data_IF_010260689016
#
_entry.id   IF_010260689016
#
_cell.length_a   1.000
_cell.length_b   1.000
_cell.length_c   1.000
_cell.angle_alpha   90.00
_cell.angle_beta   90.00
_cell.angle_gamma   90.00
#
_symmetry.space_group_name_H-M   'P 1'
#
loop_
_entity.id
_entity.type
_entity.pdbx_description
1 polymer ?
#
# COMPACT_ATOMS: atom_id res chain seq x y z
N UNK A 1 -24.32 15.41 -0.66
CA UNK A 1 -23.44 15.85 0.96
C UNK A 1 -23.05 14.64 1.77
N UNK A 2 -23.91 14.24 2.54
CA UNK A 2 -23.31 13.27 3.00
C UNK A 2 -22.96 12.06 2.48
N UNK A 3 -23.74 11.59 1.48
CA UNK A 3 -23.51 10.03 0.83
C UNK A 3 -22.48 10.40 -0.30
N UNK A 4 -22.47 11.76 -0.81
CA UNK A 4 -20.79 12.46 -1.73
C UNK A 4 -19.59 11.78 -1.09
N UNK A 5 -19.65 12.63 0.30
CA UNK A 5 -18.99 11.99 0.94
C UNK A 5 -17.96 10.67 1.12
N UNK A 6 -18.78 9.97 1.51
CA UNK A 6 -18.72 8.52 1.77
C UNK A 6 -18.43 8.35 0.63
N UNK A 7 -18.81 8.75 -1.06
CA UNK A 7 -18.30 7.90 -2.13
C UNK A 7 -16.93 8.63 -2.31
N UNK A 8 -16.10 9.94 -1.59
CA UNK A 8 -14.90 10.13 -2.10
C UNK A 8 -14.44 8.83 -1.61
N UNK A 9 -13.92 8.93 -0.27
CA UNK A 9 -13.61 8.43 0.62
C UNK A 9 -12.97 6.55 0.54
N UNK A 10 -14.38 6.08 -0.12
CA UNK A 10 -14.52 5.08 -0.66
C UNK A 10 -13.80 4.87 -2.37
N UNK A 11 -13.94 5.55 -3.12
CA UNK A 11 -12.93 6.14 -4.70
C UNK A 11 -11.79 6.01 -4.11
N UNK A 12 -11.03 6.42 -3.07
CA UNK A 12 -9.69 6.68 -2.52
C UNK A 12 -9.32 5.53 -1.94
N UNK A 13 -10.12 4.64 -1.39
CA UNK A 13 -9.62 3.09 -0.96
C UNK A 13 -9.70 2.59 -2.10
N UNK A 14 -10.79 2.87 -3.19
CA UNK A 14 -10.63 2.27 -4.09
C UNK A 14 -9.53 2.11 -5.05
N UNK A 15 -9.23 3.47 -5.15
CA UNK A 15 -7.34 3.92 -5.97
C UNK A 15 -6.76 3.09 -5.07
N UNK A 16 -6.46 3.56 -4.28
CA UNK A 16 -5.28 2.65 -3.14
C UNK A 16 -5.08 0.84 -3.24
N UNK A 17 -6.64 0.75 -3.29
CA UNK A 17 -5.98 -0.93 -3.45
C UNK A 17 -5.34 -1.74 -4.84
N UNK A 18 -6.33 -0.85 -5.83
CA UNK A 18 -6.00 -1.18 -7.05
C UNK A 18 -4.20 -0.82 -7.33
N UNK A 19 -3.43 0.55 -6.72
CA UNK A 19 -3.18 0.79 -6.80
C UNK A 19 -1.57 -0.06 -6.22
N UNK A 20 -2.15 -0.50 -4.59
CA UNK A 20 -1.09 -1.61 -4.25
C UNK A 20 -0.88 -2.95 -4.86
N UNK A 21 -1.62 -3.15 -5.66
CA UNK A 21 -1.57 -4.59 -6.48
C UNK A 21 -0.78 -4.46 -7.10
N UNK A 22 -0.22 -3.84 -8.23
CA UNK A 22 0.49 -3.29 -9.26
C UNK A 22 1.94 -3.14 -8.37
N UNK A 23 2.16 -2.39 -7.38
CA UNK A 23 3.53 -2.60 -6.63
C UNK A 23 3.85 -4.11 -5.93
N UNK A 24 2.74 -5.02 -5.30
CA UNK A 24 2.89 -6.20 -4.44
C UNK A 24 3.38 -7.28 -5.84
N UNK A 25 2.62 -7.20 -6.78
CA UNK A 25 2.94 -7.95 -7.68
C UNK A 25 4.45 -8.87 -7.89
N UNK A 26 5.39 -8.53 -8.21
CA UNK A 26 6.66 -8.54 -7.79
C UNK A 26 7.25 -9.21 -7.31
N UNK A 27 6.80 -9.05 -5.79
CA UNK A 27 7.19 -9.22 -4.37
C UNK A 27 6.63 -10.67 -4.60
N UNK A 28 5.70 -11.28 -5.22
CA UNK A 28 5.30 -12.21 -5.19
C UNK A 28 5.46 -13.46 -6.20
N UNK A 29 5.77 -12.69 -7.54
CA UNK A 29 6.59 -13.72 -8.96
C UNK A 29 7.94 -13.65 -8.79
N UNK A 30 8.70 -13.30 -8.15
CA UNK A 30 10.01 -13.30 -8.19
C UNK A 30 10.32 -12.90 -6.72
N UNK A 31 11.42 -13.16 -6.25
CA UNK A 31 12.49 -13.02 -5.22
C UNK A 31 12.79 -11.56 -4.65
N UNK A 32 12.37 -11.60 -3.38
CA UNK A 32 12.06 -10.24 -2.57
C UNK A 32 12.98 -9.01 -2.58
N UNK A 33 14.36 -9.89 -2.64
CA UNK A 33 15.93 -9.19 -3.04
C UNK A 33 16.17 -8.59 -4.17
N UNK A 34 15.45 -9.00 -5.42
CA UNK A 34 15.36 -9.04 -6.44
C UNK A 34 14.07 -7.96 -7.26
N UNK A 35 13.43 -8.10 -6.49
CA UNK A 35 11.77 -7.69 -7.40
C UNK A 35 11.61 -6.76 -7.66
N UNK A 36 12.26 -5.46 -7.29
CA UNK A 36 12.29 -4.50 -7.74
C UNK A 36 13.30 -3.92 -8.49
N UNK A 37 14.53 -4.59 -8.27
CA UNK A 37 15.56 -4.15 -9.39
C UNK A 37 15.81 -4.74 -10.18
N UNK A 38 16.53 -3.03 -11.16
CA UNK A 38 16.70 -3.33 -12.58
C UNK A 38 18.14 -4.12 -12.66
N UNK A 39 18.93 -4.09 -12.24
CA UNK A 39 19.94 -5.26 -12.55
C UNK A 39 20.25 -6.52 -12.31
N UNK A 40 19.52 -6.75 -11.09
CA UNK A 40 18.75 -8.06 -10.72
C UNK A 40 17.87 -8.72 -11.22
N UNK A 41 17.17 -8.05 -11.79
CA UNK A 41 15.95 -8.35 -12.54
C UNK A 41 15.77 -9.63 -13.22
N UNK A 42 15.03 -10.97 -12.56
CA UNK A 42 15.65 -12.31 -13.68
C UNK A 42 15.17 -12.45 -14.93
N UNK A 43 14.65 -11.57 -15.60
CA UNK A 43 14.01 -11.80 -16.99
C UNK A 43 14.88 -10.70 -18.51
N UNK A 44 15.87 -9.85 -17.23
CA UNK A 44 16.76 -8.93 -18.01
C UNK A 44 15.92 -7.60 -17.79
N UNK A 45 16.18 -6.87 -19.16
CA UNK A 45 16.56 -5.47 -19.28
C UNK A 45 15.59 -5.13 -20.37
N UNK A 46 14.64 -5.90 -20.66
CA UNK A 46 13.97 -5.26 -22.20
C UNK A 46 13.39 -4.34 -22.24
N UNK A 47 13.38 -3.33 -22.87
CA UNK A 47 12.63 -1.73 -23.02
C UNK A 47 11.06 -2.14 -22.28
N UNK A 48 10.29 -3.06 -22.81
CA UNK A 48 8.74 -3.24 -21.99
C UNK A 48 9.20 -3.32 -20.98
N UNK A 49 9.87 -4.17 -20.10
CA UNK A 49 10.53 -4.50 -18.97
C UNK A 49 10.73 -3.33 -18.02
N UNK A 50 11.48 -2.37 -18.82
CA UNK A 50 11.68 -1.71 -18.00
C UNK A 50 10.73 -0.21 -18.10
N UNK A 51 9.86 -0.47 -18.73
CA UNK A 51 8.76 1.00 -19.19
C UNK A 51 7.87 0.45 -18.09
N UNK A 52 7.50 -0.46 -17.65
CA UNK A 52 6.59 -1.07 -16.79
C UNK A 52 7.27 -0.62 -15.30
N UNK A 53 8.34 -1.22 -15.54
CA UNK A 53 8.99 -0.73 -13.82
C UNK A 53 8.96 0.69 -13.30
N UNK A 54 9.46 1.39 -14.64
CA UNK A 54 9.86 3.06 -14.17
C UNK A 54 8.29 3.72 -13.97
N UNK A 55 6.99 3.26 -14.93
CA UNK A 55 5.84 3.67 -14.62
C UNK A 55 5.14 3.37 -13.19
N UNK A 56 5.73 2.24 -12.83
CA UNK A 56 4.95 1.75 -11.14
C UNK A 56 6.13 2.61 -10.12
N UNK A 57 7.43 2.21 -10.53
CA UNK A 57 7.73 3.40 -9.55
C UNK A 57 7.37 4.83 -9.72
N UNK A 58 7.36 5.37 -10.88
CA UNK A 58 7.27 6.98 -10.73
C UNK A 58 5.82 6.83 -10.04
N UNK A 59 4.49 6.77 -10.76
CA UNK A 59 3.78 6.97 -10.32
C UNK A 59 2.66 5.61 -9.44
N UNK A 60 3.22 4.46 -8.76
CA UNK A 60 2.44 3.38 -7.87
C UNK A 60 3.18 3.60 -6.47
N UNK A 61 4.20 3.16 -6.68
CA UNK A 61 5.41 2.95 -5.40
C UNK A 61 5.41 3.80 -4.85
N UNK A 62 5.02 3.75 -2.69
CA UNK A 62 4.83 3.93 -2.03
C UNK A 62 3.66 5.68 -1.64
N UNK A 63 2.64 5.37 -2.87
CA UNK A 63 1.66 6.06 -2.95
C UNK A 63 1.03 6.11 -2.62
N UNK A 64 0.90 4.54 -3.08
CA UNK A 64 -0.80 3.86 -3.19
C UNK A 64 -1.09 3.18 -1.21
N UNK A 65 0.15 2.68 -0.85
CA UNK A 65 0.01 2.23 0.70
C UNK A 65 0.23 3.61 1.34
N UNK A 66 0.66 4.53 1.17
CA UNK A 66 0.93 6.48 1.60
C UNK A 66 -0.72 6.73 1.44
N UNK A 67 -1.09 6.72 1.05
CA UNK A 67 -2.71 6.83 0.57
C UNK A 67 -3.61 5.66 1.38
N UNK A 68 -3.09 4.89 1.18
CA UNK A 68 -3.70 4.09 2.33
C UNK A 68 -4.09 4.00 3.75
N UNK A 69 -2.76 4.83 4.16
CA UNK A 69 -2.16 4.82 5.65
C UNK A 69 -3.07 6.08 5.86
N UNK A 70 -3.45 7.27 5.30
CA UNK A 70 -3.96 8.28 5.53
C UNK A 70 -5.33 8.16 5.58
N UNK A 71 -6.06 7.17 4.77
CA UNK A 71 -6.97 6.61 4.50
C UNK A 71 -7.44 6.27 5.89
N UNK A 72 -6.86 4.65 6.45
CA UNK A 72 -7.12 4.23 7.64
C UNK A 72 -7.19 5.25 8.79
N UNK A 73 -6.20 6.29 9.35
CA UNK A 73 -5.98 6.99 10.26
C UNK A 73 -7.72 7.85 10.20
N UNK A 74 -8.80 8.08 8.66
CA UNK A 74 -9.17 8.61 8.76
C UNK A 74 -10.76 7.33 9.32
N UNK A 75 -10.31 6.25 8.95
CA UNK A 75 -10.97 4.57 9.37
C UNK A 75 -11.39 5.03 11.18
N UNK A 76 -10.33 5.25 11.59
CA UNK A 76 -10.53 5.30 13.15
C UNK A 76 -11.38 6.06 13.70
N UNK A 77 -11.04 7.36 12.85
CA UNK A 77 -11.94 8.44 13.77
C UNK A 77 -13.54 8.24 13.56
N UNK A 78 -13.58 7.59 11.92
CA UNK A 78 -14.72 7.49 11.85
C UNK A 78 -15.80 5.86 12.41
N UNK A 79 -14.87 5.38 12.86
CA UNK A 79 -15.47 4.16 13.70
C UNK A 79 -15.72 4.74 15.21
N UNK A 80 -14.53 4.51 15.82
CA UNK A 80 -14.10 4.65 17.37
C UNK A 80 -14.11 6.42 17.38
N UNK A 81 -14.00 7.33 16.88
CA UNK A 81 -15.37 8.81 17.16
C UNK A 81 -13.42 9.93 17.79
N UNK A 82 -13.25 10.79 18.51
CA UNK A 82 -11.93 11.53 18.70
C UNK A 82 -11.79 10.84 20.72
N UNK A 83 -12.55 10.08 20.79
CA UNK A 83 -12.31 9.26 22.77
C UNK A 83 -13.49 10.20 23.17
N UNK A 84 -13.57 9.48 24.52
CA UNK A 84 -14.95 10.03 25.40
C UNK A 84 -16.06 9.54 25.48
N UNK A 85 -16.01 8.53 24.29
CA UNK A 85 -17.37 7.34 23.75
C UNK A 85 -16.88 5.98 24.57
N UNK A 86 -16.88 5.32 25.18
CA UNK A 86 -16.13 4.24 25.54
C UNK A 86 -17.47 2.97 24.74
N UNK A 87 -18.02 3.15 24.12
CA UNK A 87 -18.74 1.84 23.62
C UNK A 87 -18.18 2.28 21.63
N UNK A 88 -17.82 3.17 21.25
CA UNK A 88 -17.04 3.64 20.29
C UNK A 88 -15.29 2.88 20.24
N UNK A 89 -15.21 3.33 21.41
CA UNK A 89 -13.79 2.63 22.00
C UNK A 89 -13.60 1.07 21.97
N UNK A 90 -14.54 0.89 22.33
CA UNK A 90 -14.11 -0.90 22.42
C UNK A 90 -14.70 -1.32 21.09
N UNK A 91 -15.34 -0.61 20.51
CA UNK A 91 -15.74 -0.86 18.90
C UNK A 91 -14.40 -1.15 18.29
N UNK A 92 -13.71 0.20 18.31
CA UNK A 92 -12.13 0.02 17.67
C UNK A 92 -11.29 -0.57 18.55
N UNK A 93 -11.20 -1.03 19.17
CA UNK A 93 -10.39 -1.60 19.61
C UNK A 93 -10.87 -3.11 19.22
N UNK A 94 -12.07 -3.51 19.45
CA UNK A 94 -12.49 -5.15 18.61
C UNK A 94 -12.18 -5.06 17.14
N UNK A 95 -12.59 -4.16 16.62
CA UNK A 95 -12.35 -3.88 14.87
C UNK A 95 -10.60 -4.23 14.63
N UNK A 96 -9.78 -3.73 15.59
CA UNK A 96 -8.24 -3.63 15.51
C UNK A 96 -7.39 -4.77 15.86
N UNK A 97 -8.29 -5.60 16.78
CA UNK A 97 -8.03 -6.45 16.96
C UNK A 97 -8.01 -7.91 16.53
N UNK A 98 -9.68 -8.02 15.99
CA UNK A 98 -9.91 -8.67 14.83
C UNK A 98 -9.24 -8.87 13.62
N UNK A 99 -9.01 -7.50 13.24
CA UNK A 99 -7.54 -7.41 11.71
C UNK A 99 -6.56 -7.40 11.68
N UNK A 100 -5.72 -7.85 13.49
CA UNK A 100 -4.63 -8.06 13.83
C UNK A 100 -4.48 -9.75 13.88
N UNK A 101 -5.74 -10.46 14.31
CA UNK A 101 -5.52 -11.35 14.22
C UNK A 101 -5.74 -12.36 12.74
N UNK A 102 -6.75 -11.47 11.97
CA UNK A 102 -6.94 -11.86 10.46
C UNK A 102 -5.20 -11.66 9.57
N UNK A 103 -4.76 -10.48 10.21
CA UNK A 103 -3.77 -10.45 9.24
C UNK A 103 -2.11 -11.49 9.63
N UNK A 104 -2.23 -11.83 10.96
CA UNK A 104 -1.42 -12.96 11.04
C UNK A 104 -1.72 -14.13 10.41
N UNK A 105 -2.71 -14.39 10.25
CA UNK A 105 -3.21 -15.49 9.50
C UNK A 105 -2.88 -15.66 8.14
N UNK A 106 -3.29 -14.03 7.23
CA UNK A 106 -3.04 -13.87 6.33
C UNK A 106 -1.45 -14.18 5.85
N UNK A 107 -1.11 -13.44 6.67
CA UNK A 107 0.68 -12.94 6.57
C UNK A 107 1.37 -14.75 6.44
N UNK A 108 0.75 -15.90 7.51
CA UNK A 108 1.59 -16.59 7.50
C UNK A 108 1.20 -17.77 6.41
N UNK A 109 -0.16 -17.64 6.29
CA UNK A 109 -0.91 -18.92 5.73
C UNK A 109 -0.97 -18.30 3.93
N UNK A 110 -1.19 -17.05 3.73
CA UNK A 110 -1.68 -16.57 2.41
C UNK A 110 -0.28 -15.89 1.59
N UNK A 111 0.61 -14.94 2.35
CA UNK A 111 0.84 -13.93 1.59
C UNK A 111 1.98 -13.43 3.35
N UNK A 112 3.31 -13.59 2.92
CA UNK A 112 4.09 -12.42 3.67
C UNK A 112 4.10 -11.22 3.58
N UNK A 113 3.23 -10.83 2.31
CA UNK A 113 3.50 -9.03 2.70
C UNK A 113 2.58 -8.59 3.31
N UNK A 114 1.78 -9.26 4.45
CA UNK A 114 0.16 -8.57 4.75
C UNK A 114 0.69 -7.31 5.50
N UNK A 115 -0.22 -6.11 5.50
CA UNK A 115 0.07 -5.07 5.84
C UNK A 115 -1.06 -5.03 7.19
N UNK A 116 -2.00 -6.17 7.51
CA UNK A 116 -3.19 -5.85 8.40
C UNK A 116 -2.59 -5.69 9.75
N UNK A 117 -1.53 -6.64 9.92
CA UNK A 117 -0.63 -6.79 10.90
C UNK A 117 -0.22 -5.45 11.57
N UNK A 118 0.41 -4.98 10.84
CA UNK A 118 1.01 -3.69 11.29
C UNK A 118 0.28 -2.18 11.37
N UNK A 119 -0.89 -2.35 10.45
CA UNK A 119 -1.90 -1.67 10.78
C UNK A 119 -2.75 -1.77 11.69
N UNK A 120 -3.12 -2.38 11.97
CA UNK A 120 -3.89 -2.97 13.34
C UNK A 120 -2.52 -2.38 14.53
N UNK A 121 -2.10 -3.57 14.95
CA UNK A 121 -0.85 -3.04 15.62
C UNK A 121 -0.57 -1.04 15.97
N UNK A 122 -0.30 -0.78 14.90
CA UNK A 122 0.02 0.89 15.25
C UNK A 122 -0.92 1.66 15.23
N UNK A 123 -2.01 1.25 14.70
CA UNK A 123 -3.38 1.41 15.11
C UNK A 123 -4.15 1.77 16.13
N UNK A 124 -3.66 0.84 17.34
CA UNK A 124 -4.27 0.72 18.57
C UNK A 124 -3.02 1.30 19.33
N UNK A 125 -2.10 2.40 18.90
CA UNK A 125 -0.88 2.84 19.60
C UNK A 125 -1.38 4.17 19.13
N UNK A 126 -2.01 4.91 17.80
CA UNK A 126 -2.77 5.60 17.63
C UNK A 126 -4.11 5.97 18.19
N UNK A 127 -4.76 4.76 18.78
CA UNK A 127 -5.53 5.37 19.71
C UNK A 127 -5.48 6.40 21.09
N UNK A 128 -4.43 6.28 21.46
CA UNK A 128 -3.85 6.74 22.40
C UNK A 128 -4.14 8.52 22.03
N UNK A 129 -3.72 8.82 21.00
CA UNK A 129 -3.22 10.52 20.69
C UNK A 129 -4.77 10.85 19.79
N UNK A 130 -5.85 10.01 19.18
CA UNK A 130 -6.72 9.96 18.68
C UNK A 130 -7.83 11.67 19.15
N UNK A 131 -7.56 11.97 19.88
CA UNK A 131 -8.15 12.82 20.67
C UNK A 131 -7.80 14.52 20.72
N UNK A 132 -6.43 14.54 19.99
CA UNK A 132 -5.48 15.25 19.86
C UNK A 132 -6.30 16.13 18.92
N UNK A 133 -6.15 17.63 18.81
CA UNK A 133 -6.41 18.56 17.58
C UNK A 133 -5.86 17.93 16.57
N UNK A 134 -6.66 18.45 14.89
CA UNK A 134 -6.31 18.17 13.85
C UNK A 134 -4.36 18.74 13.98
N UNK A 135 -4.39 19.87 14.36
CA UNK A 135 -3.17 20.24 14.39
C UNK A 135 -1.77 19.74 14.55
N UNK A 136 -2.14 18.99 15.90
CA UNK A 136 -1.23 18.20 16.70
C UNK A 136 -1.41 16.91 16.21
N UNK A 137 -2.12 16.27 15.65
CA UNK A 137 -2.22 15.20 14.48
C UNK A 137 -1.12 15.21 13.06
N UNK A 138 -1.41 16.43 12.62
CA UNK A 138 -0.64 16.63 11.48
C UNK A 138 0.76 17.02 12.04
N UNK A 139 1.21 17.97 12.67
CA UNK A 139 2.57 18.35 12.93
C UNK A 139 3.19 16.77 13.18
N UNK A 140 2.79 15.77 14.68
CA UNK A 140 2.81 15.02 14.68
C UNK A 140 3.28 13.86 13.74
N UNK A 141 2.36 13.59 12.83
CA UNK A 141 2.43 12.80 11.43
C UNK A 141 3.80 13.01 10.69
N UNK A 142 3.53 14.56 10.15
CA UNK A 142 5.02 15.29 9.55
C UNK A 142 6.21 14.89 10.17
N UNK A 143 6.26 15.35 11.51
CA UNK A 143 7.55 14.80 11.95
C UNK A 143 8.25 13.78 12.31
N UNK A 144 7.50 12.44 12.53
CA UNK A 144 7.56 10.86 12.45
C UNK A 144 8.36 10.99 10.69
N UNK A 145 7.82 11.67 10.00
CA UNK A 145 7.32 11.09 8.50
C UNK A 145 9.39 12.02 8.26
N UNK A 146 9.11 13.48 8.61
CA UNK A 146 10.52 13.97 7.91
C UNK A 146 11.43 13.76 8.86
N UNK A 147 11.47 13.00 10.39
CA UNK A 147 12.23 12.46 10.66
C UNK A 147 12.81 11.01 10.51
N UNK A 148 12.11 10.31 10.05
CA UNK A 148 12.33 8.86 9.67
C UNK A 148 13.05 8.91 8.24
N UNK A 149 12.73 9.84 7.53
CA UNK A 149 13.58 10.47 6.10
C UNK A 149 14.85 10.51 6.19
N UNK A 150 15.13 11.81 6.65
CA UNK A 150 16.50 12.30 7.82
C UNK A 150 16.97 11.64 7.77
N UNK A 151 17.04 10.20 8.56
CA UNK A 151 17.57 9.45 9.25
C UNK A 151 17.94 8.27 8.30
N UNK A 152 17.18 7.90 7.29
CA UNK A 152 17.56 7.21 6.19
C UNK A 152 18.05 7.75 5.27
N UNK A 153 18.20 9.36 4.65
CA UNK A 153 18.81 10.08 3.84
C UNK A 153 20.54 9.93 4.88
N UNK A 154 20.82 10.82 6.12
CA UNK A 154 21.75 10.74 6.85
C UNK A 154 22.66 9.18 6.39
N UNK A 155 21.66 7.98 6.68
CA UNK A 155 22.21 6.65 6.68
C UNK A 155 23.03 6.34 4.65
N UNK A 156 21.82 6.89 3.85
CA UNK A 156 22.72 6.97 2.54
C UNK A 156 23.85 7.76 2.44
N UNK A 157 23.97 8.69 2.97
CA UNK A 157 25.06 9.98 2.50
C UNK A 157 26.43 9.58 3.48
N UNK A 158 26.11 8.99 4.32
CA UNK A 158 27.23 8.07 5.41
C UNK A 158 28.16 7.11 4.49
N UNK A 159 27.37 6.99 3.58
CA UNK A 159 27.48 5.79 2.33
C UNK A 159 27.78 5.98 1.06
N UNK A 160 28.09 7.79 1.12
CA UNK A 160 28.35 8.02 0.09
C UNK A 160 29.47 7.89 -1.14
N UNK A 161 30.75 7.77 -0.89
CA UNK A 161 32.05 7.50 -1.14
C UNK A 161 31.66 5.68 -2.18
N UNK A 162 30.47 4.84 -1.65
CA UNK A 162 30.08 4.17 -2.35
C UNK A 162 29.22 3.86 -3.29
N UNK A 163 28.46 5.54 -3.65
CA UNK A 163 27.73 5.72 -4.85
C UNK A 163 28.06 5.58 -6.23
N UNK A 164 29.52 6.01 -6.41
CA UNK A 164 29.57 5.36 -7.79
C UNK A 164 30.18 4.12 -8.04
N UNK A 165 30.54 3.54 -7.15
CA UNK A 165 30.95 1.93 -7.26
C UNK A 165 30.24 0.91 -7.60
N UNK A 166 30.24 0.09 -8.54
CA UNK A 166 29.68 -1.09 -8.72
C UNK A 166 29.33 -1.94 -7.18
N UNK A 167 28.37 -2.63 -7.23
CA UNK A 167 28.18 -3.39 -6.25
C UNK A 167 29.48 -4.44 -5.77
N UNK A 168 30.22 -4.47 -4.31
CA UNK A 168 30.78 -5.68 -4.59
C UNK A 168 30.31 -7.22 -4.30
N UNK A 169 31.60 -7.97 -5.32
CA UNK A 169 31.24 -9.33 -5.45
C UNK A 169 30.80 -9.97 -4.54
N UNK A 170 31.12 -9.74 -2.95
CA UNK A 170 30.10 -10.71 -2.04
C UNK A 170 28.99 -10.41 -1.76
N UNK A 171 28.34 -9.19 -2.19
CA UNK A 171 27.40 -8.96 -2.10
C UNK A 171 26.56 -9.47 -3.24
N UNK A 172 27.23 -9.36 -4.30
CA UNK A 172 26.31 -9.88 -5.75
C UNK A 172 26.07 -11.47 -5.13
N UNK A 173 27.09 -12.34 -5.10
CA UNK A 173 27.42 -13.76 -4.69
C UNK A 173 26.07 -13.77 -3.53
N UNK A 174 25.91 -13.30 -2.58
CA UNK A 174 24.77 -13.04 -1.18
C UNK A 174 23.26 -12.96 -1.96
N UNK A 175 23.42 -12.05 -2.64
CA UNK A 175 21.50 -11.72 -3.02
C UNK A 175 21.74 -13.10 -4.59
N UNK A 176 22.31 -13.29 -5.52
CA UNK A 176 22.20 -14.45 -5.99
C UNK A 176 22.21 -15.89 -5.09
N UNK A 177 22.42 -16.06 -4.13
CA UNK A 177 22.18 -17.15 -3.39
C UNK A 177 20.75 -17.16 -2.29
N UNK A 178 20.68 -16.15 -2.14
CA UNK A 178 19.50 -15.68 -1.03
C UNK A 178 17.98 -15.84 -2.35
N UNK A 179 18.14 -15.25 -3.47
CA UNK A 179 17.07 -15.26 -4.48
C UNK A 179 17.25 -16.34 -5.22
N UNK A 180 18.35 -17.35 -5.18
CA UNK A 180 17.93 -18.92 -5.66
C UNK A 180 17.53 -19.64 -4.90
N UNK A 181 17.72 -19.73 -3.27
CA UNK A 181 16.90 -20.64 -2.05
C UNK A 181 15.62 -20.22 -2.08
N UNK A 182 15.18 -18.59 -2.32
CA UNK A 182 13.94 -17.98 -2.26
C UNK A 182 12.99 -18.88 -3.36
N UNK A 183 13.81 -19.00 -4.75
CA UNK A 183 13.03 -19.80 -5.36
C UNK A 183 12.91 -21.08 -5.41
N UNK A 184 13.92 -21.67 -5.28
CA UNK A 184 13.68 -23.73 -4.98
C UNK A 184 12.55 -23.23 -4.16
N UNK A 185 12.18 -22.56 -2.91
CA UNK A 185 11.30 -23.24 -1.97
C UNK A 185 10.10 -23.05 -2.45
N UNK A 186 9.64 -21.78 -3.18
CA UNK A 186 8.39 -21.30 -4.15
C UNK A 186 7.98 -21.90 -5.33
N UNK A 187 9.17 -22.76 -5.89
CA UNK A 187 8.51 -23.57 -6.57
C UNK A 187 8.38 -24.77 -6.40
N UNK A 188 8.70 -25.41 -5.46
CA UNK A 188 8.60 -26.75 -4.87
C UNK A 188 7.00 -26.76 -4.31
N UNK A 189 6.84 -27.73 -3.27
CA UNK A 189 5.68 -28.09 -3.33
C UNK A 189 4.71 -27.03 -2.24
N UNK A 190 3.18 -27.91 -1.93
CA UNK A 190 2.56 -26.80 -1.16
C UNK A 190 2.96 -26.36 0.17
N UNK A 191 4.05 -27.49 0.82
CA UNK A 191 4.72 -27.34 2.20
C UNK A 191 5.74 -26.63 2.11
N UNK A 192 6.76 -26.69 1.00
CA UNK A 192 7.87 -25.74 0.73
C UNK A 192 7.78 -24.38 0.77
N UNK A 193 6.81 -24.23 -0.18
CA UNK A 193 6.23 -22.72 -0.15
C UNK A 193 5.29 -22.23 1.06
N UNK A 194 4.68 -22.69 1.92
CA UNK A 194 3.73 -22.66 2.58
C UNK A 194 4.96 -22.59 3.94
N UNK A 195 5.66 -23.55 4.17
CA UNK A 195 7.11 -23.20 5.16
C UNK A 195 8.03 -21.76 5.03
N UNK A 196 8.13 -21.96 3.69
CA UNK A 196 8.95 -20.04 3.53
C UNK A 196 7.85 -18.91 3.56
N UNK A 197 6.73 -19.28 3.28
CA UNK A 197 6.03 -18.10 3.83
C UNK A 197 5.78 -17.90 4.72
N UNK A 198 5.41 -18.72 6.29
CA UNK A 198 5.78 -18.31 7.10
C UNK A 198 6.80 -18.17 7.97
N UNK A 199 8.19 -18.49 7.46
CA UNK A 199 9.78 -18.18 7.67
C UNK A 199 9.81 -16.40 7.29
N UNK A 200 9.40 -16.34 6.09
CA UNK A 200 9.85 -14.75 5.20
C UNK A 200 8.18 -13.85 6.60
N UNK A 201 7.40 -14.12 6.58
CA UNK A 201 6.44 -13.06 7.54
C UNK A 201 6.89 -13.13 8.90
N UNK A 202 7.72 -14.62 9.74
CA UNK A 202 8.10 -14.22 10.99
C UNK A 202 9.02 -13.33 11.04
N UNK A 203 9.87 -13.27 9.95
CA UNK A 203 11.19 -12.65 10.12
C UNK A 203 10.84 -11.14 10.09
N UNK A 204 9.69 -10.87 9.04
CA UNK A 204 9.34 -9.63 8.70
C UNK A 204 8.44 -9.01 10.07
N UNK A 205 7.47 -9.79 10.68
CA UNK A 205 6.91 -9.84 11.99
C UNK A 205 8.11 -8.79 13.63
N UNK A 206 8.79 -10.24 13.37
CA UNK A 206 10.14 -9.89 14.56
C UNK A 206 10.69 -8.70 14.22
N UNK A 207 11.30 -8.60 12.84
CA UNK A 207 12.25 -7.59 12.88
C UNK A 207 11.37 -6.26 12.84
N UNK A 208 10.13 -6.20 12.98
CA UNK A 208 9.73 -5.00 12.48
C UNK A 208 9.33 -4.08 13.32
N UNK A 209 9.76 -4.44 14.75
CA UNK A 209 9.36 -4.14 16.32
C UNK A 209 11.26 -3.56 16.91
N UNK A 210 12.52 -4.45 15.83
CA UNK A 210 13.65 -4.45 16.36
C UNK A 210 14.49 -3.18 15.99
N UNK A 211 15.14 -2.84 16.95
CA UNK A 211 16.23 -1.79 16.96
C UNK A 211 15.17 -0.14 16.03
N UNK A 212 15.68 0.12 15.60
CA UNK A 212 14.25 1.32 15.16
C UNK A 212 13.29 1.03 14.08
N UNK A 213 12.07 0.91 14.59
CA UNK A 213 10.89 0.34 13.92
C UNK A 213 10.53 1.35 12.83
N UNK A 214 11.29 1.68 12.01
CA UNK A 214 11.14 2.52 10.65
C UNK A 214 9.81 2.32 9.78
N UNK A 215 8.94 0.70 9.89
CA UNK A 215 7.99 0.75 8.95
C UNK A 215 6.88 0.91 10.09
N UNK A 216 6.93 0.07 11.65
CA UNK A 216 5.83 0.90 11.85
C UNK A 216 5.77 2.47 12.43
N UNK A 217 6.87 3.03 12.15
CA UNK A 217 6.76 4.35 12.64
C UNK A 217 6.59 5.07 11.85
N UNK A 218 6.85 4.80 9.71
CA UNK A 218 6.09 5.43 9.12
C UNK A 218 4.45 5.59 8.77
N UNK A 219 4.09 4.27 9.28
CA UNK A 219 2.84 3.81 9.00
C UNK A 219 1.65 4.68 10.44
N UNK A 220 2.80 5.12 11.48
CA UNK A 220 2.09 5.40 12.61
C UNK A 220 1.92 7.28 11.99
N UNK A 221 2.99 7.50 11.45
CA UNK A 221 3.34 9.17 10.62
C UNK A 221 1.69 9.45 9.63
N UNK A 222 1.76 8.26 9.12
CA UNK A 222 0.43 8.04 8.01
C UNK A 222 -0.51 8.16 8.72
N UNK A 223 -1.02 7.66 9.57
CA UNK A 223 -1.79 7.16 10.27
C UNK A 223 -2.31 8.80 10.85
N UNK A 224 -1.45 9.30 11.92
CA UNK A 224 -1.45 10.90 12.36
C UNK A 224 -1.99 11.67 11.40
N UNK A 225 -1.55 12.05 10.38
CA UNK A 225 -1.45 12.52 9.29
C UNK A 225 -2.78 12.33 8.62
N UNK A 226 -3.25 11.27 8.26
CA UNK A 226 -5.12 10.69 8.53
C UNK A 226 -6.02 11.29 9.08
N UNK A 227 -5.45 11.14 10.09
CA UNK A 227 -6.51 11.29 11.31
C UNK A 227 -6.43 13.07 11.47
N UNK A 228 -6.06 14.22 10.95
CA UNK A 228 -5.41 15.37 11.15
C UNK A 228 -6.21 15.86 10.02
N UNK A 229 -5.88 15.58 8.85
CA UNK A 229 -6.64 15.56 7.38
C UNK A 229 -8.17 15.49 7.62
N UNK A 230 -8.50 14.62 8.22
CA UNK A 230 -9.82 14.11 8.66
C UNK A 230 -10.96 15.39 9.06
N UNK A 231 -10.11 15.06 10.48
CA UNK A 231 -10.36 16.40 11.33
C UNK A 231 -10.63 17.41 10.88
N UNK A 232 -10.00 18.31 9.79
CA UNK A 232 -9.55 19.17 9.12
C UNK A 232 -10.66 20.07 7.99
N UNK A 233 -11.34 18.32 7.74
CA UNK A 233 -12.44 18.69 6.46
C UNK A 233 -11.70 18.37 4.86
N UNK A 234 -10.48 18.49 5.20
CA UNK A 234 -9.46 18.06 3.66
C UNK A 234 -9.86 16.83 2.80
N UNK A 235 -9.80 15.58 3.76
CA UNK A 235 -10.03 13.95 3.68
C UNK A 235 -11.50 14.37 3.51
N UNK A 236 -12.63 14.67 3.84
CA UNK A 236 -13.67 14.92 3.68
C UNK A 236 -14.42 15.91 2.46
N UNK A 237 -13.04 16.05 1.52
CA UNK A 237 -13.63 17.32 0.28
C UNK A 237 -14.13 18.48 1.04
N UNK A 238 -14.36 19.09 1.88
CA UNK A 238 -14.38 20.43 2.56
C UNK A 238 -13.75 21.25 2.62
N UNK A 239 -12.38 21.35 2.02
CA UNK A 239 -12.18 22.58 1.72
C UNK A 239 -11.98 23.42 0.24
N UNK A 240 -11.99 24.68 0.29
CA UNK A 240 -12.32 25.67 -0.94
C UNK A 240 -11.26 24.35 -2.12
N UNK A 241 -11.90 25.13 -3.38
CA UNK A 241 -11.48 23.84 -4.57
C UNK A 241 -9.92 24.78 -5.36
N UNK A 242 -9.59 25.61 -4.70
CA UNK A 242 -7.97 26.44 -4.87
C UNK A 242 -7.20 25.80 -4.01
N UNK A 243 -7.74 24.99 -2.86
CA UNK A 243 -6.54 24.11 -2.45
C UNK A 243 -6.66 22.69 -3.04
N UNK A 244 -7.62 21.74 -3.30
CA UNK A 244 -7.11 20.64 -3.85
C UNK A 244 -6.16 21.05 -5.54
N UNK A 245 -6.64 21.95 -5.99
CA UNK A 245 -5.84 22.58 -7.09
C UNK A 245 -4.18 22.83 -6.53
N UNK A 246 -3.86 23.18 -5.58
CA UNK A 246 -3.00 23.17 -4.86
C UNK A 246 -2.19 22.27 -4.97
N UNK A 247 -2.68 21.53 -4.45
CA UNK A 247 -2.55 20.26 -3.78
C UNK A 247 -1.89 19.17 -5.29
N UNK A 248 -2.83 19.27 -5.97
CA UNK A 248 -2.51 18.48 -7.26
C UNK A 248 -1.26 19.47 -7.70
N UNK A 249 -1.11 21.13 -7.95
CA UNK A 249 0.28 21.45 -8.55
C UNK A 249 1.35 20.85 -7.70
N UNK A 250 1.19 20.91 -6.30
CA UNK A 250 2.84 20.56 -5.83
C UNK A 250 2.55 19.33 -5.79
N UNK A 251 1.65 17.93 -5.58
CA UNK A 251 1.76 17.01 -6.23
C UNK A 251 2.63 16.53 -7.27
N UNK A 252 2.05 17.25 -8.60
CA UNK A 252 2.43 17.03 -9.77
C UNK A 252 3.93 17.18 -9.87
N UNK A 253 4.55 18.83 -8.81
CA UNK A 253 5.95 19.00 -8.81
C UNK A 253 6.48 18.17 -8.67
N UNK A 254 6.45 17.30 -7.21
CA UNK A 254 7.16 16.60 -6.81
C UNK A 254 7.06 14.94 -7.30
N UNK A 255 5.92 14.81 -8.19
CA UNK A 255 5.95 13.82 -9.16
C UNK A 255 6.79 13.53 -10.21
N UNK A 256 6.62 14.80 -10.63
CA UNK A 256 7.97 15.25 -11.42
C UNK A 256 9.45 14.56 -11.39
N UNK A 257 9.53 15.37 -10.00
CA UNK A 257 11.12 15.17 -9.49
C UNK A 257 11.72 13.59 -9.36
N UNK A 258 10.46 13.15 -8.78
CA UNK A 258 10.47 11.14 -8.33
C UNK A 258 10.71 11.03 -10.12
N UNK A 259 10.15 11.31 -11.11
CA UNK A 259 10.16 10.84 -12.48
C UNK A 259 11.84 11.37 -12.88
N UNK A 260 12.15 12.17 -13.07
CA UNK A 260 13.64 12.88 -13.07
C UNK A 260 14.30 12.05 -12.71
N UNK A 261 14.50 11.36 -10.89
CA UNK A 261 15.26 10.86 -10.50
C UNK A 261 15.31 9.60 -10.58
N UNK A 262 14.26 9.11 -10.35
CA UNK A 262 14.00 7.36 -11.68
C UNK A 262 14.58 7.02 -12.87
N UNK A 263 14.74 8.40 -13.49
CA UNK A 263 14.95 8.22 -14.71
C UNK A 263 16.78 8.12 -15.25
N UNK A 264 16.91 9.54 -14.17
CA UNK A 264 18.00 9.29 -14.07
C UNK A 264 18.97 7.59 -13.48
N UNK A 265 18.63 7.10 -12.90
CA UNK A 265 19.09 5.92 -12.39
C UNK A 265 18.58 4.87 -12.99
N UNK A 266 17.59 5.02 -13.97
CA UNK A 266 17.52 4.17 -15.48
C UNK A 266 18.29 4.03 -16.55
N UNK A 267 18.91 5.29 -16.44
CA UNK A 267 19.69 5.78 -18.11
C UNK A 267 21.18 5.66 -17.72
N UNK A 268 21.50 5.82 -16.32
CA UNK A 268 22.86 4.97 -16.30
C UNK A 268 23.25 3.63 -16.13
N UNK A 269 23.80 3.26 -16.76
CA UNK A 269 23.91 2.07 -16.77
C UNK A 269 24.62 0.56 -16.05
N UNK A 270 25.36 1.63 -14.92
CA UNK A 270 26.10 0.76 -14.09
C UNK A 270 24.90 0.58 -13.05
N UNK A 271 23.83 1.66 -12.99
CA UNK A 271 22.77 1.29 -11.64
C UNK A 271 23.24 1.69 -10.81
N UNK A 272 24.23 2.36 -10.28
CA UNK A 272 24.93 2.50 -8.70
C UNK A 272 23.92 2.41 -7.39
N UNK A 273 24.34 1.47 -6.67
CA UNK A 273 23.57 1.23 -5.75
C UNK A 273 22.83 2.29 -4.82
N UNK A 274 23.62 3.50 -4.66
CA UNK A 274 23.51 4.93 -4.45
C UNK A 274 22.77 5.96 -5.27
N UNK A 275 22.74 5.85 -6.12
CA UNK A 275 21.66 6.41 -7.39
C UNK A 275 20.67 5.70 -6.80
N UNK A 276 20.75 4.22 -6.64
CA UNK A 276 19.42 3.43 -6.78
C UNK A 276 18.76 4.07 -5.29
N UNK A 277 19.10 4.13 -3.98
CA UNK A 277 18.91 4.29 -2.97
C UNK A 277 18.70 5.70 -2.73
N UNK A 278 18.57 6.78 -3.52
CA UNK A 278 18.95 7.95 -3.12
C UNK A 278 17.55 8.39 -4.07
N UNK A 279 17.45 7.44 -5.13
CA UNK A 279 16.00 7.51 -6.14
C UNK A 279 14.78 7.12 -5.33
N UNK A 280 14.77 5.80 -3.93
CA UNK A 280 14.15 5.46 -3.45
C UNK A 280 13.42 5.99 -2.14
N UNK A 281 14.68 6.63 -1.88
CA UNK A 281 14.47 7.45 -0.86
C UNK A 281 13.93 8.68 -1.25
N UNK A 282 14.21 9.69 -2.54
CA UNK A 282 13.33 10.60 -2.84
C UNK A 282 11.79 10.46 -3.25
N UNK A 283 11.66 9.15 -3.66
CA UNK A 283 10.07 8.31 -3.50
C UNK A 283 9.84 8.65 -2.10
N UNK A 284 10.18 7.58 -1.08
CA UNK A 284 9.40 7.99 -0.06
C UNK A 284 9.12 9.55 0.84
N UNK A 285 10.16 10.69 0.85
CA UNK A 285 10.00 11.71 1.44
C UNK A 285 8.83 12.46 0.68
N UNK A 286 8.67 11.73 -0.66
CA UNK A 286 7.28 12.81 -1.75
C UNK A 286 6.44 12.31 -1.06
N UNK A 287 6.26 10.85 -0.72
CA UNK A 287 4.89 9.72 -1.22
C UNK A 287 3.90 10.89 -0.68
N UNK A 288 3.43 10.94 0.54
CA UNK A 288 2.61 11.90 1.06
C UNK A 288 1.77 13.12 0.05
N UNK A 289 2.73 14.13 -0.20
CA UNK A 289 2.81 15.33 -1.42
C UNK A 289 2.02 14.65 -2.33
N UNK A 290 2.63 13.73 -2.75
CA UNK A 290 1.89 13.01 -4.62
C UNK A 290 0.40 11.99 -4.47
N UNK A 291 0.31 11.79 -2.79
CA UNK A 291 -0.67 11.29 -2.56
C UNK A 291 -2.01 12.11 -1.95
N UNK A 292 -1.47 13.28 -1.63
CA UNK A 292 -2.32 14.50 -2.01
C UNK A 292 -2.71 14.95 -2.93
N UNK A 293 -1.80 15.07 -3.64
CA UNK A 293 -2.27 15.56 -5.55
C UNK A 293 -3.14 14.14 -5.65
N UNK A 294 -2.76 13.06 -5.66
CA UNK A 294 -4.06 12.14 -6.00
C UNK A 294 -5.40 12.65 -5.57
N UNK A 295 -5.64 12.90 -4.50
CA UNK A 295 -6.75 12.92 -3.29
C UNK A 295 -7.43 14.25 -4.36
N UNK A 296 -6.48 15.50 -4.77
CA UNK A 296 -6.99 16.55 -5.24
C UNK A 296 -7.62 16.52 -6.29
N UNK A 297 -6.90 15.59 -7.46
CA UNK A 297 -7.51 15.10 -8.51
C UNK A 297 -8.66 14.58 -8.58
N UNK A 298 -8.92 13.83 -7.66
CA UNK A 298 -10.16 12.82 -7.34
C UNK A 298 -11.38 14.02 -6.43
N UNK A 299 -11.04 14.42 -6.02
CA UNK A 299 -12.17 15.89 -5.71
C UNK A 299 -12.50 16.38 -6.46
N UNK A 300 -11.61 16.94 -7.41
CA UNK A 300 -11.97 17.66 -8.44
C UNK A 300 -12.64 17.20 -9.81
N UNK A 301 -12.23 15.79 -9.59
CA UNK A 301 -12.45 15.04 -10.85
C UNK A 301 -14.08 14.75 -10.50
N UNK A 302 -15.04 14.83 -9.22
CA UNK A 302 -16.14 14.57 -8.68
C UNK A 302 -17.05 15.37 -8.94
N UNK A 303 -16.35 16.79 -8.85
CA UNK A 303 -17.14 17.99 -9.05
C UNK A 303 -17.10 18.02 -10.60
N UNK A 304 -16.46 17.23 -11.40
CA UNK A 304 -16.18 17.97 -13.04
C UNK A 304 -17.36 17.24 -13.46
N UNK A 305 -18.75 17.51 -14.26
CA UNK A 305 -19.29 16.66 -15.34
C UNK A 305 -18.66 15.55 -16.23
N UNK A 306 -17.32 15.74 -16.75
CA UNK A 306 -17.20 14.96 -17.61
C UNK A 306 -16.16 13.40 -16.81
N UNK A 307 -15.72 14.23 -15.52
CA UNK A 307 -14.97 13.11 -14.87
C UNK A 307 -15.75 12.68 -13.72
N UNK A 308 -16.63 12.94 -13.21
CA UNK A 308 -17.43 12.22 -12.41
C UNK A 308 -18.07 10.77 -12.36
N UNK A 309 -17.54 9.98 -13.44
CA UNK A 309 -17.89 8.77 -13.40
C UNK A 309 -16.43 7.88 -12.88
N UNK A 310 -15.26 8.65 -12.62
CA UNK A 310 -13.95 7.86 -12.30
C UNK A 310 -14.45 7.37 -10.84
N UNK A 311 -14.81 8.27 -9.77
CA UNK A 311 -15.12 8.12 -8.60
C UNK A 311 -15.73 7.16 -8.18
N UNK A 312 -16.79 7.25 -9.20
CA UNK A 312 -18.39 5.97 -8.61
C UNK A 312 -17.74 4.99 -9.32
N UNK A 313 -17.03 4.94 -9.78
CA UNK A 313 -16.41 3.62 -10.68
C UNK A 313 -15.49 2.59 -9.54
N UNK A 314 -14.70 4.06 -9.26
CA UNK A 314 -13.99 3.55 -7.55
C UNK A 314 -14.47 2.91 -6.70
N UNK A 315 -15.41 3.71 -6.42
CA UNK A 315 -16.09 3.80 -4.89
C UNK A 315 -16.90 2.18 -4.43
N UNK A 316 -17.10 1.56 -5.38
CA UNK A 316 -17.71 0.01 -4.94
C UNK A 316 -16.32 -0.76 -4.79
N UNK A 317 -15.00 -1.01 -5.31
CA UNK A 317 -13.90 -1.67 -5.14
C UNK A 317 -13.44 -1.01 -3.57
N UNK A 318 -13.32 0.29 -3.27
CA UNK A 318 -12.69 0.50 -1.69
C UNK A 318 -14.02 0.13 -0.85
N UNK A 319 -15.19 0.50 -1.13
CA UNK A 319 -16.39 -0.63 -0.38
C UNK A 319 -15.83 -2.10 0.05
N UNK A 320 -15.59 -2.33 -1.26
CA UNK A 320 -15.02 -3.75 -1.08
C UNK A 320 -13.78 -4.04 -0.95
N UNK A 321 -13.08 -3.39 -0.04
CA UNK A 321 -11.25 -2.63 -0.30
C UNK A 321 -10.50 -4.43 0.69
N UNK A 322 -11.34 -4.50 1.37
CA UNK A 322 -10.61 -5.52 2.56
C UNK A 322 -10.99 -7.53 1.46
N UNK A 323 -12.01 -7.55 0.99
CA UNK A 323 -12.49 -8.34 0.53
C UNK A 323 -11.22 -8.36 -0.62
N UNK A 324 -11.23 -7.30 -1.50
CA UNK A 324 -10.37 -7.37 -2.95
C UNK A 324 -9.14 -7.44 -2.39
N UNK A 325 -8.83 -7.02 -1.56
CA UNK A 325 -6.97 -7.18 -1.19
C UNK A 325 -6.57 -8.58 -0.91
N UNK A 326 -7.91 -9.86 -0.62
CA UNK A 326 -8.01 -10.62 -0.36
C UNK A 326 -7.88 -11.62 -1.47
N UNK A 327 -8.43 -11.13 -2.14
CA UNK A 327 -8.50 -11.53 -3.41
C UNK A 327 -7.25 -11.53 -4.46
N UNK A 328 -6.80 -9.95 -4.40
CA UNK A 328 -5.07 -10.23 -4.79
C UNK A 328 -4.09 -10.76 -4.47
N UNK A 329 -4.40 -11.46 -3.16
CA UNK A 329 -3.55 -11.93 -2.57
C UNK A 329 -3.44 -13.52 -2.72
N UNK A 330 -4.46 -13.88 -3.12
CA UNK A 330 -5.20 -14.96 -3.59
C UNK A 330 -4.60 -15.86 -4.95
N UNK A 331 -5.01 -14.55 -5.64
CA UNK A 331 -5.15 -14.47 -7.34
C UNK A 331 -3.39 -14.53 -7.50
N UNK A 332 -2.56 -13.99 -6.72
CA UNK A 332 -0.87 -14.06 -6.83
C UNK A 332 -0.63 -14.97 -6.67
N UNK A 333 -0.81 -15.44 -5.46
CA UNK A 333 0.16 -16.64 -4.51
C UNK A 333 -0.83 -17.76 -5.10
N UNK A 334 -1.62 -17.98 -5.49
CA UNK A 334 -2.25 -19.15 -6.30
C UNK A 334 -1.23 -19.55 -7.51
N UNK A 335 -1.42 -18.65 -8.39
CA UNK A 335 -0.38 -18.32 -9.72
C UNK A 335 0.71 -18.81 -9.46
N UNK A 336 1.57 -18.12 -8.41
CA UNK A 336 2.89 -17.96 -8.58
C UNK A 336 3.32 -19.49 -7.52
N UNK A 337 2.88 -19.48 -6.24
CA UNK A 337 3.45 -20.41 -5.51
C UNK A 337 3.08 -22.02 -5.78
N UNK A 338 4.55 -22.83 -5.52
CA UNK A 338 4.23 -24.15 -5.72
C UNK A 338 3.20 -24.50 -4.78
N UNK A 339 2.73 -25.73 -5.21
CA UNK A 339 1.05 -26.82 -4.89
C UNK A 339 -0.47 -25.89 -4.68
N UNK A 340 -0.36 -24.49 -5.36
CA UNK A 340 -1.56 -23.98 -5.18
C UNK A 340 -1.97 -23.73 -6.60
N UNK A 341 -1.27 -23.67 -7.52
CA UNK A 341 -1.95 -23.58 -8.76
C UNK A 341 -0.36 -23.98 -10.18
N UNK A 342 -0.80 -23.23 -11.18
CA UNK A 342 0.35 -23.19 -12.12
C UNK A 342 1.88 -23.28 -11.84
N UNK A 343 1.71 -22.52 -10.79
CA UNK A 343 3.71 -22.53 -10.11
C UNK A 343 4.28 -21.41 -11.15
N UNK A 344 4.07 -20.24 -10.70
CA UNK A 344 4.60 -19.04 -12.44
C UNK A 344 5.67 -17.97 -11.76
N UNK A 345 6.32 -18.58 -10.30
CA UNK A 345 7.27 -18.29 -9.50
C UNK A 345 8.38 -17.95 -10.05
N UNK A 346 9.02 -17.23 -10.86
CA UNK A 346 10.36 -16.20 -11.24
C UNK A 346 9.82 -16.67 -13.21
N UNK A 347 8.79 -16.91 -13.12
CA UNK A 347 8.78 -17.29 -14.70
C UNK A 347 7.80 -16.17 -15.53
N UNK A 348 7.73 -15.39 -15.04
CA UNK A 348 6.67 -13.83 -15.85
C UNK A 348 7.70 -12.61 -15.23
N UNK A 349 7.58 -11.70 -16.71
CA UNK A 349 8.13 -10.65 -16.66
C UNK A 349 7.59 -9.53 -16.13
N UNK A 350 7.70 -8.38 -16.43
CA UNK A 350 6.86 -7.42 -15.60
C UNK A 350 6.07 -7.06 -17.15
N UNK A 351 5.90 -6.71 -18.22
CA UNK A 351 4.68 -6.67 -19.02
C UNK A 351 3.30 -7.84 -18.82
N UNK A 352 3.99 -9.38 -18.31
CA UNK A 352 3.22 -9.98 -18.10
C UNK A 352 1.97 -10.20 -16.99
N UNK A 353 3.17 -9.35 -15.42
CA UNK A 353 2.55 -9.14 -14.28
C UNK A 353 1.42 -8.04 -14.40
N UNK A 354 2.06 -6.83 -15.29
CA UNK A 354 1.29 -5.99 -15.34
C UNK A 354 -0.85 -5.74 -16.42
N UNK A 355 0.25 -7.13 -17.18
CA UNK A 355 -1.62 -7.90 -17.27
C UNK A 355 -2.35 -8.27 -16.47
N UNK A 356 -1.66 -9.08 -15.70
CA UNK A 356 -2.34 -9.85 -14.49
C UNK A 356 -2.93 -8.89 -13.80
N UNK A 357 -2.07 -7.93 -13.53
CA UNK A 357 -3.11 -6.48 -13.10
C UNK A 357 -3.81 -5.77 -13.54
N UNK A 358 -3.51 -5.96 -15.04
CA UNK A 358 -5.15 -5.30 -16.02
C UNK A 358 -6.36 -5.88 -15.67
N UNK A 359 -6.06 -7.44 -15.71
CA UNK A 359 -7.24 -8.42 -15.74
C UNK A 359 -7.82 -8.18 -14.84
N UNK A 360 -6.89 -8.41 -13.38
CA UNK A 360 -7.35 -8.00 -11.86
C UNK A 360 -8.02 -7.23 -11.98
N UNK A 361 -8.07 -5.59 -12.26
CA UNK A 361 -8.60 -4.41 -12.09
C UNK A 361 -9.84 -4.56 -12.54
N UNK A 362 -9.98 -5.03 -14.23
CA UNK A 362 -11.34 -5.53 -14.29
C UNK A 362 -12.59 -6.19 -13.81
N UNK A 363 -11.95 -7.53 -13.82
CA UNK A 363 -12.46 -8.20 -12.69
C UNK A 363 -12.77 -7.49 -11.76
N UNK A 364 -11.90 -6.90 -10.62
CA UNK A 364 -12.61 -6.16 -9.56
C UNK A 364 -13.45 -5.19 -9.66
N UNK A 365 -13.12 -4.26 -10.57
CA UNK A 365 -14.39 -3.16 -10.68
C UNK A 365 -15.88 -4.01 -11.18
N UNK A 366 -15.33 -4.87 -12.13
CA UNK A 366 -16.86 -5.63 -12.79
C UNK A 366 -17.76 -6.48 -11.44
N UNK A 367 -17.05 -6.83 -10.60
CA UNK A 367 -17.19 -7.85 -9.65
C UNK A 367 -18.04 -6.69 -8.23
N UNK A 368 -17.13 -6.02 -8.25
CA UNK A 368 -17.45 -4.81 -6.79
C UNK A 368 -18.52 -4.53 -7.10
N UNK A 369 -18.64 -3.91 -8.42
CA UNK A 369 -20.25 -3.04 -8.59
C UNK A 369 -21.61 -3.96 -8.80
N UNK A 370 -21.16 -5.39 -9.13
CA UNK A 370 -22.48 -6.05 -9.47
C UNK A 370 -22.42 -6.70 -7.91
N UNK A 371 -21.72 -7.21 -7.21
CA UNK A 371 -22.24 -7.52 -5.93
C UNK A 371 -22.75 -6.73 -4.81
N UNK A 372 -22.40 -4.98 -5.09
CA UNK A 372 -22.95 -3.85 -4.10
C UNK A 372 -24.26 -3.86 -4.77
N UNK A 373 -24.53 -3.88 -5.46
CA UNK A 373 -26.41 -3.98 -6.25
C UNK A 373 -26.68 -4.95 -5.32
N UNK A 374 -26.56 -5.81 -4.91
CA UNK A 374 -27.46 -7.00 -4.45
C UNK A 374 -27.26 -6.68 -2.30
N UNK A 375 -26.04 -6.72 -2.24
CA UNK A 375 -24.99 -6.90 -1.23
C UNK A 375 -24.95 -5.07 -0.18
N UNK A 376 -24.92 -5.26 0.73
CA UNK A 376 -24.94 -4.34 1.88
C UNK A 376 -23.30 -3.98 2.08
N UNK A 377 -22.50 -4.22 1.96
CA UNK A 377 -20.97 -4.88 2.45
C UNK A 377 -20.29 -5.71 1.37
N UNK A 378 -18.96 -6.03 1.21
CA UNK A 378 -18.05 -7.35 0.54
C UNK A 378 -18.08 -8.13 1.36
N UNK A 379 -17.56 -9.61 0.89
CA UNK A 379 -18.28 -10.51 1.76
C UNK A 379 -16.97 -10.89 3.06
N UNK A 380 -16.21 -10.55 3.29
CA UNK A 380 -14.77 -9.93 4.00
C UNK A 380 -15.16 -9.00 5.15
N UNK A 381 -15.46 -8.25 4.53
CA UNK A 381 -15.94 -6.95 5.35
C UNK A 381 -16.95 -7.05 6.09
N UNK A 382 -18.35 -8.17 5.68
CA UNK A 382 -19.01 -8.71 6.65
C UNK A 382 -18.64 -9.77 7.91
N UNK A 383 -17.68 -10.62 7.41
CA UNK A 383 -17.23 -11.41 8.06
C UNK A 383 -16.30 -10.83 9.46
N UNK A 384 -15.82 -10.27 9.36
CA UNK A 384 -14.79 -9.17 9.78
C UNK A 384 -15.83 -8.34 10.69
N UNK A 385 -16.73 -7.46 10.20
CA UNK A 385 -18.15 -7.12 11.21
C UNK A 385 -18.53 -7.75 12.25
N UNK A 386 -18.93 -8.99 11.99
CA UNK A 386 -19.46 -10.17 13.15
C UNK A 386 -18.17 -9.96 14.13
N UNK A 387 -17.10 -10.04 14.29
CA UNK A 387 -15.91 -9.89 15.18
C UNK A 387 -15.96 -8.73 15.97
N UNK A 388 -16.42 -7.21 15.56
CA UNK A 388 -17.07 -6.37 16.82
C UNK A 388 -17.84 -5.63 16.47
N UNK A 389 -19.08 -6.16 15.73
CA UNK A 389 -20.70 -5.22 16.03
C UNK A 389 -21.42 -6.44 15.53
N UNK A 390 -20.87 -7.91 15.91
CA UNK A 390 -22.45 -8.53 15.68
C UNK A 390 -22.92 -8.92 14.17
N UNK A 391 -23.97 -9.63 13.79
CA UNK A 391 -24.57 -10.00 13.20
C UNK A 391 -25.56 -8.84 12.48
N UNK A 392 -25.25 -8.67 10.79
CA UNK A 392 -26.49 -7.79 10.12
C UNK A 392 -26.32 -8.19 9.06
N UNK A 393 -27.69 -7.79 8.43
CA UNK A 393 -27.85 -7.96 7.24
C UNK A 393 -27.10 -7.81 6.11
N UNK A 394 -26.75 -8.84 5.07
CA UNK A 394 -25.89 -8.55 4.34
C UNK A 394 -26.48 -7.93 2.78
N UNK A 395 -28.02 -8.95 2.81
CA UNK A 395 -28.28 -8.22 1.48
C UNK A 395 -29.11 -7.34 1.52
N UNK A 396 -29.32 -6.13 0.76
CA UNK A 396 -29.93 -4.76 0.92
C UNK A 396 -31.38 -5.29 0.63
N UNK A 397 -32.38 -4.49 1.78
CA UNK A 397 -33.19 -4.33 1.55
C UNK A 397 -33.87 -4.14 0.60
N UNK A 398 -34.82 -4.74 -0.21
CA UNK A 398 -35.33 -4.23 -1.71
C UNK A 398 -35.99 -2.93 -1.20
N UNK A 399 -35.59 -1.54 -1.97
CA UNK A 399 -36.68 -0.47 -1.55
C UNK A 399 -37.71 -0.31 -2.13
#
# INVERSE_FOLDING_TARGET
MAKDRIVLLDALRGLAILGIFLCNIPLVFAPEIVAESIPFWPHGQSPASLTVWWVTQVFFQQKFYTLFGLLFGASILLVGGEGGDRDRTVMIVKRLLALLAIGLFHGFVIWQGDVLWTYASVGLIALLVRGWSARRLLTAGILIHLGINGWQFWRQLSRAAQFATPLPPQVVARVTREAQAETLAFTGDFTSSLARTGHNYWEFVSSSWQRVPTWPLIVLGLILMGMGLFKSGLLKGQSAPTVYKALVAVGLSAQALVAAVMTLFLVVPSHPGGLGGLAHWMQSVTAPVVSLGYLGLLVLAANAKVWRTIPALLAPVGQMAFTNYIFESLVMTTLAFGGRGPVLYGKLDRPALAAIVVATWAFQILASRWWLKRFSMGPLEWVWRLAYRGPTPLRRKVA
#
